data_IF_495994254136
#
_entry.id   IF_495994254136
#
_cell.length_a   1.000
_cell.length_b   1.000
_cell.length_c   1.000
_cell.angle_alpha   90.00
_cell.angle_beta   90.00
_cell.angle_gamma   90.00
#
_symmetry.space_group_name_H-M   'P 1'
#
loop_
_entity.id
_entity.type
_entity.pdbx_description
1 polymer ?
#
# COMPACT_ATOMS: atom_id res chain seq x y z
N UNK A 1 -36.56 37.08 -20.41
CA UNK A 1 -35.73 37.59 -20.47
C UNK A 1 -34.46 36.95 -20.38
N UNK A 2 -33.53 37.23 -21.62
CA UNK A 2 -32.71 36.66 -21.85
C UNK A 2 -31.41 36.26 -21.27
N UNK A 3 -31.54 35.43 -20.50
CA UNK A 3 -30.21 34.71 -19.86
C UNK A 3 -28.46 35.37 -20.67
N UNK A 4 -27.86 36.50 -20.42
CA UNK A 4 -27.05 36.48 -20.97
C UNK A 4 -25.53 35.41 -20.78
N UNK A 5 -25.39 34.67 -21.71
CA UNK A 5 -24.34 33.62 -21.26
C UNK A 5 -23.10 33.89 -20.93
N UNK A 6 -22.52 32.94 -20.36
CA UNK A 6 -21.69 33.41 -18.99
C UNK A 6 -20.18 33.70 -19.88
N UNK A 7 -19.44 34.93 -19.44
CA UNK A 7 -18.42 35.28 -20.01
C UNK A 7 -17.46 34.25 -19.86
N UNK A 8 -16.88 33.84 -21.11
CA UNK A 8 -15.92 33.00 -21.57
C UNK A 8 -14.48 33.39 -20.60
N UNK A 9 -14.33 32.31 -20.22
CA UNK A 9 -13.15 32.55 -19.01
C UNK A 9 -11.91 32.90 -20.27
N UNK A 10 -10.79 33.54 -19.35
CA UNK A 10 -9.57 33.97 -20.32
C UNK A 10 -8.88 32.47 -20.78
N UNK A 11 -7.80 32.17 -22.05
CA UNK A 11 -7.55 31.34 -22.31
C UNK A 11 -7.00 30.88 -21.50
N UNK A 12 -5.72 31.52 -21.07
CA UNK A 12 -4.75 31.23 -19.67
C UNK A 12 -5.10 30.52 -18.60
N UNK A 13 -6.84 30.91 -18.03
CA UNK A 13 -7.76 30.69 -16.75
C UNK A 13 -7.71 28.97 -16.75
N UNK A 14 -8.65 28.75 -18.44
CA UNK A 14 -9.12 27.41 -18.91
C UNK A 14 -7.77 26.68 -19.22
N UNK A 15 -7.17 27.27 -19.58
CA UNK A 15 -5.61 26.46 -20.02
C UNK A 15 -4.65 25.66 -18.61
N UNK A 16 -4.75 26.73 -17.14
CA UNK A 16 -4.23 26.31 -16.14
C UNK A 16 -4.93 25.84 -15.25
N UNK A 17 -6.77 25.15 -15.74
CA UNK A 17 -7.27 24.48 -14.48
C UNK A 17 -7.46 23.45 -15.46
N UNK A 18 -7.00 23.54 -16.49
CA UNK A 18 -7.34 21.83 -16.92
C UNK A 18 -5.43 21.26 -17.25
N UNK A 19 -4.82 21.73 -17.12
CA UNK A 19 -3.81 21.16 -16.99
C UNK A 19 -3.76 20.74 -15.62
N UNK A 20 -3.70 21.74 -14.31
CA UNK A 20 -3.97 21.29 -12.99
C UNK A 20 -5.04 20.16 -12.53
N UNK A 21 -6.02 19.99 -13.75
CA UNK A 21 -6.79 19.02 -13.67
C UNK A 21 -6.45 17.91 -14.17
N UNK A 22 -5.47 17.48 -14.87
CA UNK A 22 -4.79 16.24 -15.73
C UNK A 22 -3.61 15.71 -14.84
N UNK A 23 -3.05 16.69 -14.09
CA UNK A 23 -2.20 16.33 -13.42
C UNK A 23 -2.39 15.38 -11.88
N UNK A 24 -3.37 15.95 -11.46
CA UNK A 24 -3.79 15.53 -10.45
C UNK A 24 -4.88 14.53 -10.31
N UNK A 25 -5.57 14.92 -11.77
CA UNK A 25 -6.40 13.18 -12.14
C UNK A 25 -5.77 11.69 -11.99
N UNK A 26 -4.42 12.43 -12.56
CA UNK A 26 -3.40 11.29 -12.97
C UNK A 26 -2.90 10.83 -11.78
N UNK A 27 -1.87 11.83 -11.06
CA UNK A 27 -2.09 11.23 -9.38
C UNK A 27 -2.74 10.03 -8.81
N UNK A 28 -4.06 10.66 -8.55
CA UNK A 28 -5.25 9.97 -7.71
C UNK A 28 -5.49 9.11 -8.50
N UNK A 29 -5.94 8.49 -9.60
CA UNK A 29 -6.18 7.66 -10.22
C UNK A 29 -5.02 6.18 -10.16
N UNK A 30 -3.66 6.91 -10.42
CA UNK A 30 -2.62 5.53 -10.17
C UNK A 30 -2.77 4.98 -8.61
N UNK A 31 -2.87 6.24 -7.99
CA UNK A 31 -2.34 5.80 -6.46
C UNK A 31 -3.62 5.29 -6.12
N UNK A 32 -4.95 5.67 -6.02
CA UNK A 32 -6.27 4.73 -6.18
C UNK A 32 -6.40 3.09 -6.87
N UNK A 33 -5.88 3.11 -7.72
CA UNK A 33 -5.86 2.31 -8.63
C UNK A 33 -5.15 0.90 -8.11
N UNK A 34 -3.70 1.44 -7.29
CA UNK A 34 -2.46 0.78 -6.72
C UNK A 34 -3.23 0.66 -5.88
N UNK A 35 -4.01 1.65 -5.00
CA UNK A 35 -4.57 0.74 -3.31
C UNK A 35 -5.46 -0.13 -3.37
N UNK A 36 -6.66 0.05 -4.81
CA UNK A 36 -7.34 -1.07 -4.78
C UNK A 36 -6.56 -2.32 -5.01
N UNK A 37 -5.49 -2.35 -6.07
CA UNK A 37 -4.80 -3.51 -6.76
C UNK A 37 -4.23 -4.54 -5.34
N UNK A 38 -3.63 -3.72 -4.50
CA UNK A 38 -3.02 -4.53 -3.54
C UNK A 38 -3.77 -4.05 -2.20
N UNK A 39 -4.81 -4.42 -1.44
CA UNK A 39 -5.40 -4.22 -0.68
C UNK A 39 -4.54 -4.45 0.48
N UNK A 40 -4.01 -5.95 0.75
CA UNK A 40 -3.38 -5.88 1.87
C UNK A 40 -2.30 -5.74 1.97
N UNK A 41 -1.23 -5.17 1.25
CA UNK A 41 -0.53 -4.37 1.89
C UNK A 41 -0.83 -2.82 2.41
N UNK A 42 -1.97 -2.31 1.03
CA UNK A 42 -2.04 -1.26 1.44
C UNK A 42 -3.00 -0.76 2.99
N UNK A 43 -3.49 -1.63 3.69
CA UNK A 43 -3.56 -2.24 5.02
C UNK A 43 -2.69 -2.81 5.83
N UNK A 44 -1.44 -2.87 5.40
CA UNK A 44 -0.48 -3.02 6.70
C UNK A 44 0.33 -1.92 6.27
N UNK A 45 0.42 -0.82 5.04
CA UNK A 45 0.67 0.66 5.44
C UNK A 45 -0.22 1.54 5.71
N UNK A 46 -1.61 1.23 6.35
CA UNK A 46 -2.54 2.23 6.84
C UNK A 46 -2.36 1.96 8.35
N UNK A 47 -1.79 0.77 8.88
CA UNK A 47 -1.44 0.59 9.88
C UNK A 47 0.12 0.74 10.89
N UNK A 48 1.14 0.99 10.11
CA UNK A 48 2.07 1.45 9.83
C UNK A 48 2.12 3.28 10.13
N UNK A 49 0.88 3.67 9.17
CA UNK A 49 0.56 5.31 9.25
C UNK A 49 0.19 5.00 10.93
N UNK A 50 -0.15 4.45 11.73
CA UNK A 50 -0.33 4.12 13.50
C UNK A 50 -2.11 4.19 13.09
N UNK A 51 -2.91 4.21 12.19
CA UNK A 51 -4.08 3.68 12.02
C UNK A 51 -4.64 2.63 12.67
N UNK A 52 -5.93 2.36 13.57
CA UNK A 52 -6.09 1.44 14.34
C UNK A 52 -6.27 0.01 13.18
N UNK A 53 -5.75 -0.88 13.64
CA UNK A 53 -5.89 -2.66 12.87
C UNK A 53 -7.30 -2.66 12.54
N UNK A 54 -7.98 -2.36 13.27
CA UNK A 54 -9.49 -2.79 12.98
C UNK A 54 -10.19 -1.44 12.04
N UNK A 55 -9.42 -0.70 11.65
CA UNK A 55 -9.83 0.26 10.57
C UNK A 55 -9.08 0.70 9.49
N UNK A 56 -7.82 -0.04 10.00
CA UNK A 56 -6.96 -0.06 8.68
C UNK A 56 -7.52 -0.97 7.00
N UNK A 57 -8.18 -1.93 7.22
CA UNK A 57 -8.68 -2.30 5.76
C UNK A 57 -9.52 -1.41 5.41
N UNK A 58 -10.89 -0.78 5.91
CA UNK A 58 -12.21 -0.05 5.36
C UNK A 58 -11.19 1.37 5.10
N UNK A 59 -9.97 2.01 5.85
CA UNK A 59 -9.99 3.03 5.65
C UNK A 59 -9.20 2.81 4.19
N UNK A 60 -8.16 1.67 4.01
CA UNK A 60 -7.58 1.38 2.69
C UNK A 60 -8.73 1.33 1.48
N UNK A 61 -9.86 0.58 1.76
CA UNK A 61 -10.22 0.17 0.80
C UNK A 61 -11.33 1.66 0.00
N UNK A 62 -11.72 2.50 1.33
CA UNK A 62 -12.18 3.63 0.72
C UNK A 62 -11.17 5.04 0.69
N UNK A 63 -10.13 4.90 0.90
CA UNK A 63 -9.18 5.76 0.07
C UNK A 63 -9.18 5.41 -1.24
N UNK A 64 -8.93 4.19 -1.39
CA UNK A 64 -8.63 3.68 -3.05
C UNK A 64 -9.59 3.46 -3.62
N UNK A 65 -10.61 3.68 -3.10
CA UNK A 65 -12.31 3.83 -4.12
C UNK A 65 -12.29 5.59 -4.40
N UNK A 66 -12.31 6.41 -3.29
CA UNK A 66 -12.88 8.10 -3.55
C UNK A 66 -11.26 8.50 -4.07
N UNK A 67 -9.69 8.00 -4.17
CA UNK A 67 -8.97 8.65 -4.89
C UNK A 67 -8.98 8.53 -6.76
N UNK A 68 -9.38 7.04 -6.64
CA UNK A 68 -9.71 6.85 -7.96
C UNK A 68 -10.97 7.48 -8.76
N UNK A 69 -11.80 7.54 -7.87
CA UNK A 69 -13.13 7.95 -8.05
C UNK A 69 -12.60 9.53 -8.45
N UNK A 70 -12.36 10.25 -7.43
CA UNK A 70 -12.02 12.06 -7.48
C UNK A 70 -10.99 12.32 -8.48
N UNK A 71 -10.40 11.46 -8.90
CA UNK A 71 -9.47 11.53 -9.99
C UNK A 71 -9.76 11.32 -11.57
N UNK A 72 -11.02 10.57 -11.82
CA UNK A 72 -12.13 10.32 -12.28
C UNK A 72 -12.72 11.10 -12.62
N UNK A 73 -13.42 12.09 -12.01
CA UNK A 73 -14.16 12.71 -12.04
C UNK A 73 -13.42 14.31 -12.20
N UNK A 74 -12.43 14.49 -12.03
CA UNK A 74 -11.12 15.69 -12.75
C UNK A 74 -11.00 15.73 -13.69
N UNK A 75 -11.08 14.32 -14.62
CA UNK A 75 -10.75 14.14 -15.71
C UNK A 75 -12.01 14.84 -16.78
N UNK A 76 -13.22 14.44 -16.35
CA UNK A 76 -14.58 14.85 -16.82
C UNK A 76 -14.93 16.39 -16.53
N UNK A 77 -15.35 17.22 -17.42
CA UNK A 77 -15.36 18.73 -17.37
C UNK A 77 -16.51 19.07 -16.39
N UNK A 78 -17.91 18.23 -16.88
CA UNK A 78 -19.03 18.31 -16.11
C UNK A 78 -18.89 17.81 -14.88
N UNK A 79 -17.74 16.92 -13.91
CA UNK A 79 -17.83 17.06 -12.65
C UNK A 79 -16.23 17.55 -11.96
N UNK A 80 -15.47 17.72 -13.11
CA UNK A 80 -14.40 18.33 -12.28
C UNK A 80 -14.40 18.82 -10.95
N UNK A 81 -15.25 20.12 -11.01
CA UNK A 81 -15.42 20.92 -9.71
C UNK A 81 -15.69 20.00 -8.11
N UNK A 82 -16.26 18.86 -8.36
CA UNK A 82 -16.47 18.40 -7.30
C UNK A 82 -15.63 17.11 -7.32
N UNK A 83 -14.84 16.30 -8.60
CA UNK A 83 -13.74 16.38 -7.95
C UNK A 83 -12.39 16.63 -7.31
N UNK A 84 -12.44 18.15 -7.63
CA UNK A 84 -11.42 18.95 -7.22
C UNK A 84 -11.45 19.56 -5.82
N UNK A 85 -12.54 19.12 -5.39
CA UNK A 85 -13.07 19.91 -3.73
C UNK A 85 -12.64 18.15 -2.89
N UNK A 86 -13.03 17.46 -3.38
CA UNK A 86 -13.19 15.57 -3.33
C UNK A 86 -11.11 15.50 -2.56
N UNK A 87 -10.62 15.73 -3.64
CA UNK A 87 -9.36 15.15 -3.76
C UNK A 87 -8.52 16.64 -2.99
N UNK A 88 -9.05 17.79 -2.81
CA UNK A 88 -8.10 18.88 -2.10
C UNK A 88 -8.74 18.29 -0.83
N UNK A 89 -9.90 18.22 -0.51
CA UNK A 89 -9.93 17.40 0.93
C UNK A 89 -9.50 16.72 1.47
N UNK A 90 -9.27 15.41 0.69
CA UNK A 90 -8.53 14.40 1.03
C UNK A 90 -7.34 14.81 1.37
N UNK A 91 -6.24 15.08 0.46
CA UNK A 91 -5.28 16.39 0.64
C UNK A 91 -5.18 16.96 1.90
N UNK A 92 -6.36 17.26 2.17
CA UNK A 92 -5.68 18.51 3.72
C UNK A 92 -5.99 17.60 4.70
N UNK A 93 -6.88 16.60 4.51
CA UNK A 93 -7.27 15.68 5.47
C UNK A 93 -5.59 15.00 6.04
N UNK A 94 -5.01 14.55 4.95
CA UNK A 94 -4.26 13.73 5.08
C UNK A 94 -2.86 14.45 5.26
N UNK A 95 -2.95 15.72 5.27
CA UNK A 95 -1.72 16.50 5.68
C UNK A 95 -1.99 16.87 7.27
N UNK A 96 -3.27 17.19 7.73
CA UNK A 96 -3.50 17.46 9.27
C UNK A 96 -3.13 16.31 9.80
N UNK A 97 -3.65 14.84 9.31
CA UNK A 97 -3.26 13.85 10.16
C UNK A 97 -1.66 13.45 10.18
N UNK A 98 -0.76 13.41 8.91
CA UNK A 98 0.26 13.22 9.17
C UNK A 98 1.18 14.79 9.95
N UNK A 99 0.35 15.38 10.27
CA UNK A 99 0.82 17.39 11.21
C UNK A 99 0.71 16.86 12.81
N UNK A 100 -0.52 15.94 12.81
CA UNK A 100 -0.73 15.35 13.88
C UNK A 100 0.05 14.29 14.82
N UNK A 101 -0.07 13.62 13.60
CA UNK A 101 0.87 12.53 14.40
C UNK A 101 2.80 12.60 13.55
N UNK A 102 3.25 13.97 13.62
CA UNK A 102 4.28 14.10 13.08
C UNK A 102 5.58 13.75 13.63
N UNK A 103 5.23 13.87 15.07
CA UNK A 103 6.53 13.26 15.53
C UNK A 103 7.10 11.34 16.10
N UNK A 104 5.83 10.81 15.65
CA UNK A 104 6.16 9.45 15.93
C UNK A 104 5.97 8.77 13.96
N UNK A 105 5.77 9.79 13.16
CA UNK A 105 5.84 9.01 11.88
C UNK A 105 6.78 10.19 10.85
N UNK A 106 7.79 10.67 12.04
CA UNK A 106 8.86 11.60 11.04
C UNK A 106 9.91 10.79 10.74
N UNK A 107 10.53 10.74 9.64
CA UNK A 107 11.66 9.67 9.17
C UNK A 107 10.98 8.49 8.33
N UNK A 108 9.95 8.00 8.74
CA UNK A 108 8.96 6.72 7.87
C UNK A 108 8.61 7.09 6.40
N UNK A 109 8.78 5.88 5.83
CA UNK A 109 8.19 5.89 4.45
C UNK A 109 7.31 5.81 4.29
N UNK A 110 6.10 7.56 4.46
CA UNK A 110 4.97 7.18 3.75
C UNK A 110 4.93 7.46 1.91
N UNK A 111 4.65 5.89 2.01
CA UNK A 111 4.72 5.83 0.34
C UNK A 111 3.51 5.54 -0.25
N UNK A 112 2.53 6.49 -0.38
CA UNK A 112 1.14 6.87 -1.12
C UNK A 112 1.29 6.38 -2.63
N UNK A 113 2.68 6.32 -3.17
CA UNK A 113 2.70 6.06 -4.75
C UNK A 113 3.76 5.26 -4.53
N UNK A 114 3.82 3.97 -5.37
CA UNK A 114 4.09 2.59 -5.47
C UNK A 114 6.16 3.30 -6.13
N UNK A 115 6.27 4.13 -6.70
CA UNK A 115 7.08 4.15 -7.25
C UNK A 115 8.46 5.64 -6.86
N UNK A 116 7.34 6.26 -5.48
CA UNK A 116 7.84 7.37 -5.14
C UNK A 116 8.29 7.12 -3.62
N UNK A 117 9.28 7.26 -3.30
CA UNK A 117 9.91 6.91 -1.78
C UNK A 117 9.42 8.41 -1.52
N UNK A 118 8.68 8.28 -0.47
CA UNK A 118 8.51 9.95 0.24
C UNK A 118 8.04 10.11 1.25
N UNK A 119 10.00 10.44 2.35
CA UNK A 119 9.55 10.08 4.09
C UNK A 119 8.79 11.49 4.62
N UNK A 120 8.14 11.30 5.76
CA UNK A 120 7.52 12.41 6.19
C UNK A 120 8.60 13.51 6.71
N UNK A 121 8.72 14.85 6.26
CA UNK A 121 9.45 15.68 6.75
C UNK A 121 9.08 16.54 5.95
N UNK A 122 9.40 17.67 6.22
CA UNK A 122 9.83 19.00 5.19
C UNK A 122 8.80 19.29 3.80
N UNK A 123 9.80 18.38 3.34
CA UNK A 123 9.51 18.38 1.52
C UNK A 123 8.22 17.46 1.27
N UNK A 124 7.63 16.52 2.29
CA UNK A 124 6.26 16.06 1.96
C UNK A 124 5.15 16.95 2.24
N UNK A 125 5.39 17.67 3.11
CA UNK A 125 4.37 19.07 3.37
C UNK A 125 3.92 19.76 2.56
N UNK A 126 5.29 20.40 1.72
CA UNK A 126 5.37 21.26 0.62
C UNK A 126 4.81 20.18 -0.56
N UNK A 127 5.38 19.50 -0.94
CA UNK A 127 4.98 18.68 -2.04
C UNK A 127 2.82 18.60 -2.24
N UNK A 128 2.64 18.06 -0.78
CA UNK A 128 1.21 18.29 -0.84
C UNK A 128 0.73 19.20 -0.93
N UNK A 129 1.28 20.42 -0.45
CA UNK A 129 0.79 22.13 -0.44
C UNK A 129 0.67 22.35 -1.95
N UNK A 130 1.14 21.69 -2.68
CA UNK A 130 1.72 22.20 -4.48
C UNK A 130 0.65 21.20 -4.82
N UNK A 131 0.11 19.94 -4.30
CA UNK A 131 -1.39 19.20 -4.85
C UNK A 131 -2.40 19.99 -4.26
N UNK A 132 -2.49 20.52 -3.01
CA UNK A 132 -3.52 21.30 -3.04
C UNK A 132 -4.15 22.77 -4.12
N UNK A 133 -3.08 23.33 -4.23
CA UNK A 133 -3.10 24.21 -5.22
C UNK A 133 -3.13 23.78 -6.45
N UNK A 134 -3.14 23.06 -6.87
CA UNK A 134 -3.66 22.19 -8.03
C UNK A 134 -5.32 21.83 -8.10
N UNK A 135 -5.55 21.44 -6.71
CA UNK A 135 -6.97 21.48 -6.62
C UNK A 135 -7.67 22.54 -6.58
N UNK A 136 -6.84 24.16 -5.95
CA UNK A 136 -8.04 24.96 -5.91
C UNK A 136 -7.95 25.70 -7.29
N UNK A 137 -6.85 25.41 -8.01
CA UNK A 137 -7.17 25.66 -9.52
C UNK A 137 -7.92 25.32 -10.69
N UNK A 138 -7.84 23.59 -10.28
CA UNK A 138 -8.87 22.69 -10.83
C UNK A 138 -10.16 23.14 -10.84
N UNK A 139 -10.99 23.48 -9.56
CA UNK A 139 -11.91 23.75 -8.74
C UNK A 139 -12.20 24.78 -9.28
N UNK A 140 -11.81 25.84 -8.82
CA UNK A 140 -12.46 27.39 -8.85
C UNK A 140 -12.89 28.10 -10.01
N UNK A 141 -12.03 27.61 -11.29
CA UNK A 141 -12.60 27.79 -12.33
C UNK A 141 -13.39 26.73 -13.48
N UNK A 142 -13.83 25.73 -12.55
CA UNK A 142 -14.57 24.73 -13.76
C UNK A 142 -16.16 25.51 -13.46
N UNK A 143 -16.74 24.67 -13.99
CA UNK A 143 -18.26 25.16 -14.42
C UNK A 143 -18.78 24.03 -13.52
N UNK A 144 -20.27 24.88 -13.28
CA UNK A 144 -21.06 23.96 -11.88
C UNK A 144 -21.51 22.51 -12.60
N UNK A 145 -21.34 21.77 -11.73
CA UNK A 145 -21.31 20.19 -11.87
C UNK A 145 -23.07 20.05 -12.37
N UNK A 146 -23.13 18.95 -13.24
CA UNK A 146 -24.18 18.56 -14.04
C UNK A 146 -24.06 16.88 -13.91
N UNK A 147 -24.88 16.64 -14.34
CA UNK A 147 -25.73 14.87 -14.20
C UNK A 147 -24.58 13.97 -13.32
N UNK A 148 -24.74 14.34 -12.08
CA UNK A 148 -23.77 13.78 -11.31
C UNK A 148 -24.25 12.31 -11.04
N UNK A 149 -25.27 11.59 -11.00
CA UNK A 149 -25.64 9.92 -11.14
C UNK A 149 -25.11 9.45 -11.76
N UNK A 150 -24.74 9.89 -12.83
CA UNK A 150 -23.21 8.82 -13.77
C UNK A 150 -21.90 8.93 -12.86
N UNK A 151 -21.89 9.87 -12.12
CA UNK A 151 -20.81 10.00 -11.15
C UNK A 151 -20.94 8.64 -10.21
N UNK A 152 -21.62 8.90 -9.80
CA UNK A 152 -22.09 7.39 -8.24
C UNK A 152 -22.27 5.96 -9.02
N UNK A 153 -22.30 6.00 -10.05
CA UNK A 153 -22.41 4.31 -11.09
C UNK A 153 -20.83 4.00 -11.62
N UNK A 154 -20.19 5.27 -11.84
CA UNK A 154 -18.87 4.67 -11.28
C UNK A 154 -18.11 4.04 -9.82
N UNK A 155 -18.81 5.12 -9.26
CA UNK A 155 -18.18 5.05 -7.78
C UNK A 155 -18.88 3.69 -7.41
N UNK A 156 -19.75 3.05 -7.87
CA UNK A 156 -20.63 1.91 -7.40
C UNK A 156 -19.28 0.72 -8.04
N UNK A 157 -19.12 0.55 -9.19
CA UNK A 157 -18.09 -0.20 -10.45
C UNK A 157 -16.31 -0.30 -9.35
N UNK A 158 -16.52 1.18 -9.08
CA UNK A 158 -15.03 0.83 -7.92
C UNK A 158 -14.98 0.05 -7.08
N UNK A 159 -16.41 0.50 -6.18
CA UNK A 159 -16.84 -0.34 -5.30
C UNK A 159 -16.51 -1.60 -5.61
N UNK A 160 -17.49 -2.27 -6.19
CA UNK A 160 -17.67 -3.84 -6.37
C UNK A 160 -16.18 -4.11 -6.87
N UNK A 161 -15.39 -3.27 -7.91
CA UNK A 161 -14.28 -3.81 -8.09
C UNK A 161 -13.39 -4.35 -7.09
N UNK A 162 -13.34 -3.36 -6.22
CA UNK A 162 -12.39 -3.41 -5.10
C UNK A 162 -12.44 -4.14 -4.06
N UNK A 163 -13.59 -4.89 -3.98
CA UNK A 163 -14.37 -5.90 -3.10
C UNK A 163 -14.10 -7.08 -3.51
N UNK A 164 -13.93 -7.56 -4.76
CA UNK A 164 -13.90 -8.85 -5.86
C UNK A 164 -11.99 -8.55 -5.67
N UNK A 165 -11.25 -7.90 -5.72
CA UNK A 165 -10.17 -7.72 -5.70
C UNK A 165 -9.72 -8.45 -3.89
N UNK A 166 -10.23 -7.56 -3.28
CA UNK A 166 -9.74 -7.65 -1.82
C UNK A 166 -10.63 -9.67 -1.85
N UNK A 167 -11.38 -10.19 -2.38
CA UNK A 167 -11.95 -11.43 -2.30
C UNK A 167 -10.73 -12.25 -2.72
N UNK A 168 -10.63 -11.93 -3.73
CA UNK A 168 -9.60 -12.99 -4.64
C UNK A 168 -8.18 -12.50 -3.98
N UNK A 169 -7.74 -11.74 -3.68
CA UNK A 169 -6.50 -11.46 -2.69
C UNK A 169 -6.30 -12.02 -1.46
N UNK A 170 -7.72 -12.43 -0.43
CA UNK A 170 -7.88 -12.95 0.35
C UNK A 170 -7.54 -14.61 0.14
N UNK A 171 -8.60 -14.65 -0.41
CA UNK A 171 -8.79 -15.94 -1.31
C UNK A 171 -7.17 -17.35 -1.54
N UNK A 172 -6.24 -16.25 -2.09
CA UNK A 172 -5.06 -16.24 -2.65
C UNK A 172 -4.04 -16.38 -1.21
N UNK A 173 -4.14 -16.12 -0.21
CA UNK A 173 -3.41 -16.22 1.21
C UNK A 173 -3.46 -17.79 1.77
N UNK A 174 -3.86 -18.45 0.98
CA UNK A 174 -3.65 -20.23 1.24
C UNK A 174 -3.90 -21.02 0.15
N UNK A 175 -3.29 -22.35 0.14
CA UNK A 175 -3.21 -23.44 -0.86
C UNK A 175 -2.37 -23.17 -1.87
N UNK A 176 -1.48 -22.17 -2.24
CA UNK A 176 -0.25 -21.89 -3.08
C UNK A 176 0.31 -22.84 -3.01
N UNK A 177 0.98 -23.49 -4.28
CA UNK A 177 1.89 -24.23 -4.39
C UNK A 177 3.92 -23.75 -4.38
N UNK A 178 4.59 -23.93 -3.22
CA UNK A 178 6.00 -23.60 -3.16
C UNK A 178 6.76 -23.83 -4.40
N UNK A 179 7.71 -23.04 -4.84
CA UNK A 179 8.92 -23.57 -5.62
C UNK A 179 9.16 -24.92 -5.35
N UNK A 180 9.91 -25.62 -5.77
CA UNK A 180 10.40 -27.24 -5.52
C UNK A 180 11.47 -26.70 -4.40
N UNK A 181 12.47 -26.01 -4.51
CA UNK A 181 14.05 -25.47 -3.99
C UNK A 181 13.62 -23.73 -4.34
N UNK A 182 14.93 -23.25 -3.27
CA UNK A 182 15.61 -22.39 -3.18
C UNK A 182 16.80 -22.39 -3.14
N UNK A 183 17.63 -21.23 -3.63
CA UNK A 183 19.13 -21.28 -2.61
C UNK A 183 19.04 -20.75 -1.16
N UNK A 184 19.76 -21.68 -0.61
CA UNK A 184 19.34 -21.17 1.13
C UNK A 184 21.04 -20.98 1.43
N UNK A 185 21.67 -20.03 1.71
CA UNK A 185 23.04 -19.66 2.34
C UNK A 185 24.26 -20.61 1.18
N UNK A 186 23.70 -20.58 -0.58
CA UNK A 186 24.67 -20.99 -1.48
C UNK A 186 24.14 -22.62 -1.88
N UNK A 187 22.91 -22.83 -1.30
CA UNK A 187 22.90 -24.14 -1.09
C UNK A 187 21.93 -24.26 -1.43
N UNK A 188 21.22 -25.49 -2.07
CA UNK A 188 19.47 -25.94 -2.74
C UNK A 188 19.45 -26.24 -1.62
N UNK A 189 17.49 -25.52 -1.17
CA UNK A 189 16.80 -26.15 -0.26
C UNK A 189 15.85 -26.09 -0.22
N UNK A 190 15.01 -27.64 -0.48
CA UNK A 190 13.81 -28.25 -0.56
C UNK A 190 12.70 -27.24 0.42
N UNK A 191 11.51 -26.65 -0.18
CA UNK A 191 10.08 -26.68 0.49
C UNK A 191 9.15 -27.65 0.25
N UNK A 192 9.40 -28.63 0.05
CA UNK A 192 8.51 -29.47 -0.06
C UNK A 192 8.00 -30.56 0.86
N UNK A 193 8.88 -30.14 2.07
CA UNK A 193 8.97 -30.80 3.11
C UNK A 193 8.76 -29.98 4.61
N UNK A 194 8.26 -30.57 6.05
CA UNK A 194 8.31 -30.26 6.80
C UNK A 194 7.34 -28.54 6.79
N UNK A 195 7.63 -28.02 7.97
CA UNK A 195 6.77 -26.63 8.59
C UNK A 195 8.30 -25.78 7.93
N UNK A 196 8.07 -24.68 7.20
CA UNK A 196 8.80 -23.41 6.44
C UNK A 196 8.01 -21.75 6.89
N UNK A 197 8.55 -21.04 7.61
CA UNK A 197 8.20 -19.84 7.54
C UNK A 197 9.30 -18.62 6.80
N UNK A 198 8.78 -18.87 5.47
CA UNK A 198 9.60 -17.77 4.53
C UNK A 198 9.53 -16.27 5.05
N UNK A 199 10.38 -15.82 5.48
CA UNK A 199 10.24 -14.07 6.00
C UNK A 199 11.24 -12.96 4.77
N UNK A 200 10.59 -12.40 3.96
CA UNK A 200 10.54 -11.28 2.98
C UNK A 200 11.27 -10.21 3.59
N UNK A 201 12.14 -9.50 3.73
CA UNK A 201 12.85 -8.10 3.87
C UNK A 201 13.44 -7.62 2.93
N UNK A 202 13.42 -5.88 3.34
CA UNK A 202 14.37 -5.17 2.71
C UNK A 202 15.35 -5.06 3.90
N UNK A 203 16.52 -4.99 3.70
CA UNK A 203 17.48 -4.33 4.75
C UNK A 203 17.72 -2.89 4.86
N UNK A 204 17.12 -2.13 4.22
CA UNK A 204 16.98 -0.51 4.42
C UNK A 204 15.38 0.07 4.76
N UNK A 205 14.45 -1.12 5.35
CA UNK A 205 13.42 -1.01 5.75
C UNK A 205 13.04 -0.51 7.28
N UNK A 206 12.62 0.01 8.07
CA UNK A 206 12.73 0.27 9.88
C UNK A 206 11.88 -0.77 9.95
N UNK A 207 10.44 -0.65 9.42
CA UNK A 207 9.16 -2.12 9.49
C UNK A 207 9.64 -3.47 9.16
N UNK A 208 10.49 -3.52 8.53
CA UNK A 208 11.45 -5.01 8.46
C UNK A 208 12.06 -5.17 9.62
N UNK A 209 13.17 -4.17 9.70
CA UNK A 209 13.84 -4.55 10.88
C UNK A 209 13.23 -4.68 12.21
N UNK A 210 12.12 -3.80 12.38
CA UNK A 210 11.09 -3.77 13.86
C UNK A 210 10.65 -5.52 13.94
N UNK A 211 9.94 -5.82 12.57
CA UNK A 211 8.66 -6.97 12.38
C UNK A 211 10.34 -7.92 13.19
N UNK A 212 11.58 -8.19 12.16
CA UNK A 212 12.62 -9.32 12.39
C UNK A 212 13.33 -9.65 13.49
N UNK A 213 12.93 -8.44 14.54
CA UNK A 213 12.99 -8.25 15.99
C UNK A 213 12.11 -8.64 16.86
N UNK A 214 11.06 -8.86 16.33
CA UNK A 214 9.78 -9.33 16.96
C UNK A 214 10.18 -10.97 16.56
N UNK A 215 10.40 -11.34 15.13
CA UNK A 215 10.44 -12.80 14.83
C UNK A 215 11.65 -13.37 15.57
N UNK A 216 12.70 -12.80 15.55
CA UNK A 216 14.24 -13.80 16.60
C UNK A 216 13.55 -13.48 17.99
N UNK A 217 12.10 -13.42 18.43
CA UNK A 217 12.04 -13.26 19.96
C UNK A 217 11.39 -14.80 20.05
N UNK A 218 10.53 -15.54 18.79
CA UNK A 218 9.63 -16.44 19.06
C UNK A 218 10.23 -17.38 19.05
N UNK A 219 9.53 -18.42 19.49
CA UNK A 219 9.40 -20.16 19.80
C UNK A 219 9.06 -20.94 18.89
N UNK A 220 9.99 -21.31 17.74
CA UNK A 220 9.16 -21.95 16.97
C UNK A 220 9.35 -23.61 17.13
N UNK A 221 7.80 -23.65 16.85
CA UNK A 221 7.53 -25.43 17.14
C UNK A 221 7.83 -25.90 15.99
N UNK A 222 8.97 -26.79 16.04
CA UNK A 222 9.25 -27.32 15.26
C UNK A 222 9.81 -26.79 13.46
N UNK A 223 9.84 -25.54 13.15
CA UNK A 223 9.60 -24.75 12.40
C UNK A 223 10.71 -24.36 11.61
N UNK A 224 11.18 -24.38 9.78
CA UNK A 224 12.10 -23.84 9.90
C UNK A 224 11.92 -22.23 9.36
N UNK A 225 12.95 -21.51 9.77
CA UNK A 225 12.71 -19.92 9.41
C UNK A 225 13.88 -19.66 8.64
N UNK A 226 13.60 -18.89 7.27
CA UNK A 226 14.44 -18.84 6.39
C UNK A 226 14.21 -17.37 5.80
N UNK A 227 15.13 -16.35 5.59
CA UNK A 227 15.04 -15.20 5.59
C UNK A 227 15.15 -14.92 4.06
N UNK A 228 14.69 -13.87 3.47
CA UNK A 228 14.52 -13.78 2.27
C UNK A 228 14.81 -11.89 1.75
N UNK A 229 15.96 -11.89 1.26
CA UNK A 229 16.18 -10.81 1.24
C UNK A 229 15.37 -10.12 -0.28
N UNK A 230 14.80 -9.27 -0.19
CA UNK A 230 14.03 -8.85 -1.46
C UNK A 230 14.63 -7.54 -2.25
N UNK A 231 15.70 -6.94 -1.66
CA UNK A 231 16.70 -5.95 -2.50
C UNK A 231 17.72 -5.96 -1.56
N UNK A 232 19.11 -5.24 -2.51
CA UNK A 232 20.17 -5.24 -1.20
C UNK A 232 21.39 -6.43 -0.77
N UNK A 233 21.08 -7.40 -0.99
CA UNK A 233 21.30 -8.86 -0.36
C UNK A 233 22.74 -8.88 0.28
N UNK A 234 24.01 -7.98 -0.57
CA UNK A 234 24.87 -7.56 -0.34
C UNK A 234 24.85 -7.28 1.77
N UNK A 235 23.56 -6.52 1.74
CA UNK A 235 23.22 -6.11 3.77
C UNK A 235 22.81 -6.88 4.18
N UNK A 236 22.37 -8.77 3.46
CA UNK A 236 21.55 -9.23 4.20
C UNK A 236 22.25 -9.61 5.74
N UNK A 237 23.59 -10.39 6.02
CA UNK A 237 24.39 -10.80 7.35
C UNK A 237 24.41 -9.15 8.21
N UNK A 238 24.32 -8.00 7.49
CA UNK A 238 24.27 -7.25 8.66
C UNK A 238 23.01 -6.82 9.11
N UNK A 239 21.98 -7.26 8.60
CA UNK A 239 20.80 -6.75 8.69
C UNK A 239 20.42 -8.35 9.74
N UNK A 240 20.17 -9.27 9.72
CA UNK A 240 20.28 -10.10 10.72
C UNK A 240 20.94 -10.61 11.83
N UNK A 241 21.92 -9.64 11.82
CA UNK A 241 22.91 -9.62 12.81
C UNK A 241 22.75 -9.11 13.70
N UNK A 242 22.18 -7.27 12.90
CA UNK A 242 21.60 -6.33 14.08
C UNK A 242 20.02 -6.48 14.59
N UNK A 243 19.23 -7.17 14.47
CA UNK A 243 18.16 -7.86 14.89
C UNK A 243 17.81 -8.45 15.40
N UNK A 244 18.96 -9.59 15.40
CA UNK A 244 18.81 -11.16 16.22
C UNK A 244 18.68 -12.23 15.26
N UNK A 245 17.95 -12.12 14.04
CA UNK A 245 16.88 -12.83 13.47
C UNK A 245 18.35 -14.02 12.96
N UNK A 246 19.08 -14.76 14.04
CA UNK A 246 19.94 -15.64 13.10
C UNK A 246 19.33 -17.16 12.85
N UNK A 247 18.96 -16.82 11.70
CA UNK A 247 18.29 -17.83 10.76
C UNK A 247 19.02 -17.80 8.84
N UNK A 248 19.37 -19.36 8.03
CA UNK A 248 19.29 -19.01 6.70
C UNK A 248 18.67 -17.91 6.20
N UNK A 249 19.64 -17.67 5.24
CA UNK A 249 19.19 -16.78 4.18
C UNK A 249 18.91 -17.05 2.91
N UNK A 250 17.70 -16.43 2.28
CA UNK A 250 18.32 -16.86 0.30
C UNK A 250 17.73 -14.97 0.08
N UNK A 251 18.50 -15.52 -1.38
CA UNK A 251 18.62 -14.03 -2.06
C UNK A 251 17.75 -14.36 -3.45
N UNK A 252 16.75 -15.77 -2.98
CA UNK A 252 15.98 -16.00 -4.44
C UNK A 252 14.49 -15.17 -4.28
N UNK A 253 14.33 -14.12 -3.93
CA UNK A 253 13.48 -13.45 -3.75
C UNK A 253 12.68 -13.59 -4.69
N UNK A 254 13.10 -12.99 -6.53
CA UNK A 254 12.66 -13.32 -8.08
C UNK A 254 11.59 -14.54 -8.08
N UNK A 255 11.89 -15.78 -7.96
CA UNK A 255 11.39 -16.77 -8.07
C UNK A 255 10.14 -16.92 -6.98
N UNK A 256 10.57 -16.70 -6.00
CA UNK A 256 9.12 -17.06 -5.04
C UNK A 256 8.30 -15.81 -5.18
N UNK A 257 8.73 -14.75 -5.16
CA UNK A 257 7.59 -13.57 -5.73
C UNK A 257 6.22 -13.30 -6.99
N UNK A 258 6.73 -14.76 -7.91
CA UNK A 258 6.15 -15.16 -8.99
C UNK A 258 5.47 -16.04 -8.34
N UNK A 259 5.06 -16.79 -7.12
CA UNK A 259 4.37 -17.41 -6.89
C UNK A 259 3.79 -17.24 -5.46
N UNK A 260 4.38 -16.20 -4.82
CA UNK A 260 4.26 -15.48 -3.85
C UNK A 260 3.68 -14.13 -3.81
N UNK A 261 2.87 -13.19 -4.12
CA UNK A 261 2.49 -12.25 -4.93
C UNK A 261 2.33 -11.30 -3.27
N UNK A 262 3.18 -10.25 -3.42
CA UNK A 262 3.05 -9.43 -2.27
C UNK A 262 4.27 -8.07 -3.02
N UNK A 263 3.61 -7.01 -2.78
CA UNK A 263 3.84 -5.28 -3.26
C UNK A 263 5.15 -5.12 -2.27
N UNK A 264 5.19 -4.84 -1.27
CA UNK A 264 6.31 -4.33 0.21
C UNK A 264 6.85 -5.55 0.58
N UNK A 265 7.73 -5.78 1.38
CA UNK A 265 8.30 -6.14 2.87
C UNK A 265 8.23 -5.38 3.95
N UNK A 266 7.53 -5.59 4.94
CA UNK A 266 7.90 -7.06 5.45
C UNK A 266 6.64 -8.05 5.32
N UNK A 267 7.60 -9.05 4.55
CA UNK A 267 6.10 -9.92 4.51
C UNK A 267 6.31 -11.34 4.61
N UNK A 268 5.29 -12.51 5.08
CA UNK A 268 5.92 -13.33 5.39
C UNK A 268 5.22 -14.87 5.12
N UNK A 269 5.30 -15.95 4.47
CA UNK A 269 4.36 -17.35 3.85
C UNK A 269 4.72 -18.27 4.91
N UNK A 270 3.72 -19.00 5.53
CA UNK A 270 3.74 -19.99 6.41
C UNK A 270 3.55 -21.36 5.00
N UNK A 271 4.45 -22.11 5.13
CA UNK A 271 4.63 -22.94 4.17
C UNK A 271 4.47 -24.36 4.90
N UNK A 272 3.66 -25.43 4.73
CA UNK A 272 3.66 -26.84 5.15
C UNK A 272 3.14 -27.97 4.34
N UNK A 273 4.54 -28.78 3.96
CA UNK A 273 4.70 -29.88 3.19
C UNK A 273 4.51 -29.46 1.42
N UNK A 274 5.47 -28.12 1.09
CA UNK A 274 5.02 -27.61 0.02
C UNK A 274 3.85 -26.84 -0.22
N UNK A 275 2.99 -26.41 0.43
CA UNK A 275 1.94 -25.74 0.52
C UNK A 275 2.05 -24.52 1.31
N UNK A 276 1.38 -23.40 0.69
CA UNK A 276 0.84 -22.37 1.62
C UNK A 276 -0.40 -22.53 2.25
N UNK A 277 0.29 -22.50 3.49
CA UNK A 277 -0.70 -22.43 4.42
C UNK A 277 -1.47 -20.76 5.02
N UNK A 278 -0.29 -20.12 4.98
CA UNK A 278 -1.26 -18.74 5.13
C UNK A 278 0.02 -17.72 4.89
N UNK A 279 -0.33 -16.42 3.79
CA UNK A 279 0.21 -15.48 4.15
C UNK A 279 0.00 -14.58 5.07
N UNK A 280 0.97 -13.58 5.17
CA UNK A 280 1.46 -12.06 6.29
C UNK A 280 1.67 -11.40 5.41
N UNK A 281 0.96 -10.07 5.57
CA UNK A 281 1.62 -8.91 5.02
C UNK A 281 1.44 -8.03 6.04
N UNK A 282 0.82 -8.33 7.23
CA UNK A 282 0.74 -7.35 8.54
C UNK A 282 1.89 -7.64 9.39
N UNK A 283 2.81 -7.45 10.05
CA UNK A 283 3.19 -7.45 11.52
C UNK A 283 2.97 -6.58 12.40
N UNK A 284 2.04 -6.56 13.02
CA UNK A 284 1.33 -5.42 13.86
C UNK A 284 1.52 -6.35 15.63
N UNK A 285 0.67 -5.47 16.44
CA UNK A 285 1.08 -6.39 17.80
C UNK A 285 0.32 -7.55 17.72
N UNK A 286 -0.36 -8.50 17.48
CA UNK A 286 -0.98 -9.36 17.79
C UNK A 286 -0.95 -10.39 16.24
N UNK A 287 -0.04 -9.57 14.57
CA UNK A 287 -0.01 -10.41 13.43
C UNK A 287 1.01 -10.12 13.34
N UNK A 288 1.87 -11.48 12.90
CA UNK A 288 1.45 -12.96 12.47
C UNK A 288 1.65 -13.88 13.96
N UNK A 289 1.77 -13.18 14.90
CA UNK A 289 1.63 -14.25 16.73
C UNK A 289 0.36 -14.70 16.30
N UNK A 290 -0.39 -14.22 16.31
CA UNK A 290 -1.49 -15.01 17.01
C UNK A 290 -1.99 -16.01 16.17
N UNK A 291 -1.90 -15.87 15.11
CA UNK A 291 -2.06 -17.15 14.01
C UNK A 291 -1.21 -18.01 13.90
N UNK A 292 0.21 -17.68 14.20
CA UNK A 292 0.80 -18.66 14.23
C UNK A 292 0.58 -19.87 15.71
N UNK A 293 0.28 -18.80 16.54
CA UNK A 293 0.17 -19.89 17.51
C UNK A 293 -1.41 -20.40 17.75
N UNK A 294 -2.21 -20.29 16.88
CA UNK A 294 -3.48 -21.08 16.79
C UNK A 294 -3.13 -22.31 15.57
N UNK A 295 -2.24 -21.96 14.77
CA UNK A 295 -1.48 -23.21 14.14
C UNK A 295 -1.21 -23.80 14.46
N UNK A 296 -0.22 -23.70 15.81
CA UNK A 296 0.68 -24.36 16.71
C UNK A 296 1.48 -24.36 15.93
N UNK A 297 2.35 -23.23 15.28
CA UNK A 297 3.74 -22.95 14.87
C UNK A 297 4.87 -22.38 15.63
N UNK A 298 4.32 -21.96 16.88
CA UNK A 298 4.77 -21.18 17.81
C UNK A 298 4.72 -21.70 19.17
N UNK A 299 5.55 -21.83 19.98
CA UNK A 299 5.32 -22.70 21.33
C UNK A 299 4.72 -21.75 22.47
#
# INVERSE_FOLDING_TARGET
MAQAAPAALPAWKSWLCTVSAVLLALLFIVAGVWKISDPLSTTARMTQALIPVSLALPVALCAGIFEAWGGVMLLVPRWRRWGAWLTGLMLVAFMVYMGVFYNQLSGEDCSCFPWLKRVVGPEFFISDAAMILLAVFAGIWSSKPQAFRRAFVILGILGVFSLSVYGVTVAQQSGLQAPKSIIVDGKPYSLQHGRIFLYFFDPECSHCFQSAQKVSKWKWANVRVIAVSTVNPQWTDYFLKNTGLLVPASNDAKPLREVFSFTDPPFAVAIEHGRQVKAFATFDENEPESTLRALGWLE
#
